data_IF_528317209423
#
_entry.id   IF_528317209423
#
_cell.length_a   1.000
_cell.length_b   1.000
_cell.length_c   1.000
_cell.angle_alpha   90.00
_cell.angle_beta   90.00
_cell.angle_gamma   90.00
#
_symmetry.space_group_name_H-M   'P 1'
#
loop_
_entity.id
_entity.type
_entity.pdbx_description
1 polymer ?
#
# COMPACT_ATOMS: atom_id res chain seq x y z
N UNK A 1 -7.39 27.73 -34.39
CA UNK A 1 -6.08 27.11 -34.22
C UNK A 1 -6.35 26.34 -32.22
N UNK A 2 -6.13 25.13 -32.72
CA UNK A 2 -6.00 24.53 -31.58
C UNK A 2 -4.47 24.20 -31.26
N UNK A 3 -4.52 24.94 -29.85
CA UNK A 3 -3.38 25.22 -29.24
C UNK A 3 -2.96 23.91 -28.20
N UNK A 4 -2.55 22.90 -29.20
CA UNK A 4 -1.34 21.46 -28.34
C UNK A 4 -0.51 21.81 -27.42
N UNK A 5 -1.49 22.52 -26.05
CA UNK A 5 -0.55 22.49 -25.15
C UNK A 5 0.05 21.03 -24.33
N UNK A 6 1.40 21.27 -24.44
CA UNK A 6 2.06 20.11 -23.44
C UNK A 6 1.50 20.23 -22.47
N UNK A 7 0.98 19.23 -22.16
CA UNK A 7 1.17 19.34 -20.35
C UNK A 7 2.12 18.18 -19.95
N UNK A 8 2.77 19.08 -18.98
CA UNK A 8 3.92 18.00 -18.26
C UNK A 8 3.05 17.65 -17.14
N UNK A 9 2.82 16.19 -17.03
CA UNK A 9 1.81 15.62 -15.62
C UNK A 9 3.58 15.52 -14.97
N UNK A 10 3.49 16.49 -13.47
CA UNK A 10 3.90 16.03 -12.35
C UNK A 10 3.45 14.96 -11.12
N UNK A 11 4.07 13.99 -11.35
CA UNK A 11 3.40 12.98 -10.34
C UNK A 11 4.05 12.98 -9.15
N UNK A 12 3.91 12.86 -7.90
CA UNK A 12 4.27 12.88 -6.27
C UNK A 12 4.16 11.17 -5.91
N UNK A 13 5.26 10.62 -6.16
CA UNK A 13 5.50 9.06 -5.69
C UNK A 13 6.66 8.98 -4.41
N UNK A 14 6.46 7.55 -3.62
CA UNK A 14 6.97 7.92 -2.45
C UNK A 14 7.12 5.80 -2.67
N UNK A 15 7.89 5.63 -0.86
CA UNK A 15 7.79 4.44 -1.11
C UNK A 15 7.65 3.81 0.33
N UNK A 16 6.40 2.55 -0.26
CA UNK A 16 5.80 2.09 1.12
C UNK A 16 6.47 0.76 1.15
N UNK A 17 6.06 0.01 2.33
CA UNK A 17 6.58 -1.62 2.21
C UNK A 17 5.33 -2.22 2.76
N UNK A 18 5.04 -3.65 1.81
CA UNK A 18 4.19 -4.26 2.29
C UNK A 18 4.53 -5.90 2.52
N UNK A 19 3.52 -6.52 3.18
CA UNK A 19 3.82 -7.90 3.44
C UNK A 19 4.86 -8.26 4.93
N UNK A 20 4.84 -9.10 5.09
CA UNK A 20 5.78 -9.84 6.22
C UNK A 20 6.61 -11.15 5.81
N UNK A 21 7.97 -11.11 5.51
CA UNK A 21 9.00 -10.03 5.23
C UNK A 21 8.49 -8.55 4.29
N UNK A 22 8.67 -7.44 4.72
CA UNK A 22 8.08 -6.65 4.17
C UNK A 22 9.08 -6.40 2.78
N UNK A 23 7.84 -5.68 1.62
CA UNK A 23 8.79 -5.31 0.56
C UNK A 23 7.95 -4.56 0.02
N UNK A 24 9.50 -3.17 -0.24
CA UNK A 24 8.95 -2.15 -0.83
C UNK A 24 8.48 -1.65 -2.11
N UNK A 25 7.76 -1.04 -2.20
CA UNK A 25 7.16 -0.72 -3.57
C UNK A 25 6.92 1.09 -3.86
N UNK A 26 7.63 1.55 -5.19
CA UNK A 26 7.22 3.02 -5.49
C UNK A 26 5.68 3.34 -5.45
N UNK A 27 5.40 3.98 -4.97
CA UNK A 27 3.46 4.13 -5.06
C UNK A 27 3.49 5.88 -5.61
N UNK A 28 2.90 6.22 -6.26
CA UNK A 28 2.37 7.48 -6.38
C UNK A 28 1.17 7.47 -5.80
N UNK A 29 1.10 9.18 -4.83
CA UNK A 29 -0.33 9.48 -4.12
C UNK A 29 -0.70 9.67 -4.82
N UNK A 30 -2.30 9.26 -5.35
CA UNK A 30 -3.34 9.84 -5.94
C UNK A 30 -4.57 10.26 -4.80
N UNK A 31 -4.88 11.88 -4.67
CA UNK A 31 -5.87 12.05 -4.66
C UNK A 31 -7.49 11.89 -5.30
N UNK A 32 -7.19 11.41 -6.31
CA UNK A 32 -8.28 10.79 -7.01
C UNK A 32 -8.77 9.56 -6.87
N UNK A 33 -8.66 8.60 -5.93
CA UNK A 33 -9.01 7.44 -5.56
C UNK A 33 -8.75 6.98 -4.61
N UNK A 34 -9.06 5.91 -4.32
CA UNK A 34 -9.50 5.33 -2.30
C UNK A 34 -8.57 3.85 -2.21
N UNK A 35 -7.96 3.39 -2.79
CA UNK A 35 -7.50 2.29 -2.74
C UNK A 35 -5.80 2.41 -2.81
N UNK A 36 -5.37 1.15 -2.36
CA UNK A 36 -3.64 0.86 -2.56
C UNK A 36 -4.05 -0.41 -3.68
N UNK A 37 -3.31 -0.02 -5.04
CA UNK A 37 -3.29 -0.79 -5.96
C UNK A 37 -1.78 -1.77 -6.30
N UNK A 38 -1.53 -2.71 -6.09
CA UNK A 38 -0.02 -3.18 -6.33
C UNK A 38 -0.07 -4.25 -7.66
N UNK A 39 0.72 -4.41 -8.36
CA UNK A 39 0.85 -5.55 -9.97
C UNK A 39 0.68 -6.81 -9.48
N UNK A 40 -0.05 -7.73 -9.44
CA UNK A 40 0.47 -8.97 -8.62
C UNK A 40 0.98 -9.59 -9.57
N UNK A 41 1.89 -11.06 -8.78
CA UNK A 41 2.61 -11.81 -9.97
C UNK A 41 1.48 -13.03 -10.85
N UNK A 42 0.83 -12.38 -10.42
CA UNK A 42 -0.14 -13.73 -11.17
C UNK A 42 -0.66 -12.70 -12.21
N UNK A 43 -0.27 -11.35 -12.38
CA UNK A 43 -0.15 -10.22 -13.59
C UNK A 43 0.62 -10.79 -14.66
N UNK A 44 1.15 -11.37 -16.01
CA UNK A 44 1.63 -12.14 -17.05
C UNK A 44 1.54 -10.97 -18.34
N UNK A 45 0.86 -9.43 -18.27
CA UNK A 45 1.06 -8.97 -19.17
C UNK A 45 2.22 -7.83 -18.89
N UNK A 46 2.74 -7.58 -20.39
CA UNK A 46 4.41 -6.66 -19.90
C UNK A 46 4.26 -5.42 -19.39
N UNK A 47 2.92 -4.99 -19.24
CA UNK A 47 2.64 -3.91 -18.71
C UNK A 47 2.75 -3.91 -17.09
N UNK A 48 2.34 -5.34 -16.70
CA UNK A 48 2.72 -5.34 -15.25
C UNK A 48 3.80 -5.97 -14.70
N UNK A 49 4.96 -6.59 -16.10
CA UNK A 49 5.97 -7.07 -15.92
C UNK A 49 7.47 -5.77 -15.49
N UNK A 50 7.25 -4.96 -16.18
CA UNK A 50 8.37 -3.76 -16.18
C UNK A 50 8.02 -3.14 -14.33
N UNK A 51 7.34 -3.53 -13.72
CA UNK A 51 7.30 -3.04 -12.57
C UNK A 51 7.31 -4.13 -11.23
N UNK A 52 7.80 -3.57 -10.26
CA UNK A 52 7.52 -4.75 -9.15
C UNK A 52 6.18 -5.08 -8.83
N UNK A 53 6.43 -6.97 -8.28
CA UNK A 53 4.90 -7.24 -8.60
C UNK A 53 5.11 -7.47 -6.84
N UNK A 54 3.92 -7.81 -6.34
CA UNK A 54 3.55 -8.21 -4.71
C UNK A 54 3.29 -9.38 -5.57
N UNK A 55 3.85 -10.54 -4.02
CA UNK A 55 3.57 -12.17 -4.35
C UNK A 55 2.90 -12.04 -3.46
N UNK A 56 1.63 -12.86 -2.81
CA UNK A 56 0.80 -12.97 -1.91
C UNK A 56 1.38 -13.95 -1.36
N UNK A 57 1.93 -15.37 -1.48
CA UNK A 57 2.87 -16.24 -1.30
C UNK A 57 4.02 -16.06 -0.29
N UNK A 58 4.34 -14.48 -0.47
CA UNK A 58 5.58 -14.45 0.58
C UNK A 58 5.83 -13.63 1.49
N UNK A 59 4.39 -13.35 1.46
CA UNK A 59 3.64 -12.54 2.96
C UNK A 59 3.22 -13.49 3.75
N UNK A 60 3.44 -13.40 5.36
CA UNK A 60 2.99 -14.19 6.82
C UNK A 60 1.83 -13.36 6.97
N UNK A 61 1.45 -12.28 6.42
CA UNK A 61 0.49 -11.63 7.34
C UNK A 61 -0.82 -11.32 6.24
N UNK A 62 -0.48 -11.79 5.36
CA UNK A 62 -1.26 -11.78 4.27
C UNK A 62 -2.36 -12.36 4.26
N UNK A 63 -3.61 -12.03 3.55
CA UNK A 63 -5.35 -13.12 3.89
C UNK A 63 -5.42 -12.58 2.30
N UNK A 64 -5.85 -13.86 2.02
CA UNK A 64 -6.80 -13.81 0.51
C UNK A 64 -8.21 -13.20 1.48
N UNK A 65 -9.04 -12.54 0.60
CA UNK A 65 -10.38 -11.75 1.19
C UNK A 65 -11.48 -11.47 -0.31
N UNK A 66 -12.20 -11.40 0.27
CA UNK A 66 -13.61 -10.89 -1.00
C UNK A 66 -13.47 -9.28 -0.49
N UNK A 67 -14.73 -8.59 -1.37
CA UNK A 67 -14.59 -7.28 -0.89
C UNK A 67 -15.09 -6.72 0.33
N UNK A 68 -15.59 -7.38 0.80
CA UNK A 68 -16.16 -7.26 1.99
C UNK A 68 -15.51 -7.98 3.73
N UNK A 69 -14.22 -8.03 3.23
CA UNK A 69 -13.46 -8.63 4.00
C UNK A 69 -13.28 -10.31 4.80
N UNK A 70 -14.53 -10.94 4.10
CA UNK A 70 -14.60 -12.55 4.43
C UNK A 70 -13.45 -12.92 3.82
N UNK A 71 -12.73 -14.11 4.54
CA UNK A 71 -11.59 -15.06 4.10
C UNK A 71 -12.07 -15.75 3.04
N UNK A 72 -11.39 -16.05 1.71
CA UNK A 72 -11.76 -16.50 0.70
C UNK A 72 -11.00 -18.24 1.06
N UNK A 73 -11.85 -19.18 1.15
CA UNK A 73 -10.86 -20.54 1.40
C UNK A 73 -10.31 -21.08 0.24
N UNK A 74 -9.52 -21.60 -0.06
CA UNK A 74 -8.88 -22.74 -0.86
C UNK A 74 -9.84 -22.97 -1.44
N UNK A 75 -9.85 -22.94 -3.03
CA UNK A 75 -10.82 -23.45 -4.10
C UNK A 75 -12.02 -22.63 -4.64
N UNK A 76 -12.41 -21.89 -3.20
CA UNK A 76 -13.60 -20.86 -3.56
C UNK A 76 -13.72 -20.09 -5.05
N UNK A 77 -14.47 -19.48 -5.64
CA UNK A 77 -14.39 -18.43 -6.91
C UNK A 77 -14.39 -17.39 -5.51
N UNK A 78 -13.14 -16.24 -6.53
CA UNK A 78 -13.21 -15.10 -5.77
C UNK A 78 -13.48 -13.81 -6.59
N UNK A 79 -14.01 -12.46 -5.69
CA UNK A 79 -14.45 -11.59 -6.31
C UNK A 79 -13.21 -10.84 -6.77
N UNK A 80 -13.49 -9.92 -7.84
CA UNK A 80 -12.44 -9.49 -8.76
C UNK A 80 -13.14 -7.70 -9.07
N UNK A 81 -12.54 -7.01 -9.01
CA UNK A 81 -13.19 -5.55 -9.47
C UNK A 81 -12.14 -5.04 -10.75
N UNK A 82 -12.65 -4.25 -11.44
CA UNK A 82 -12.43 -3.52 -12.37
C UNK A 82 -12.73 -1.88 -12.51
N UNK A 83 -10.84 -0.97 -11.85
CA UNK A 83 -11.01 0.12 -11.51
C UNK A 83 -10.39 0.88 -12.60
N UNK A 84 -11.03 1.78 -13.12
CA UNK A 84 -10.55 2.95 -13.94
C UNK A 84 -10.05 3.82 -13.66
N UNK A 85 -8.36 4.48 -13.72
CA UNK A 85 -7.65 5.14 -13.51
C UNK A 85 -7.41 6.04 -14.64
N UNK A 86 -7.52 7.54 -14.99
CA UNK A 86 -7.30 8.47 -15.99
C UNK A 86 -8.26 7.73 -17.00
N UNK A 87 -6.92 7.31 -18.17
CA UNK A 87 -7.20 6.78 -19.05
C UNK A 87 -7.33 4.83 -19.16
N UNK A 88 -6.65 4.39 -18.27
CA UNK A 88 -6.39 2.84 -18.42
C UNK A 88 -7.45 2.28 -17.20
N UNK A 89 -7.50 1.01 -17.09
CA UNK A 89 -8.20 -0.02 -16.76
C UNK A 89 -7.09 -1.26 -15.39
N UNK A 90 -7.50 -1.13 -14.56
CA UNK A 90 -6.74 -2.34 -13.59
C UNK A 90 -7.88 -3.15 -13.21
N UNK A 91 -7.84 -4.13 -13.22
CA UNK A 91 -8.53 -5.32 -13.03
C UNK A 91 -7.62 -6.31 -11.90
N UNK A 92 -8.22 -6.49 -10.72
CA UNK A 92 -7.65 -7.46 -9.79
C UNK A 92 -8.80 -8.11 -8.41
N UNK A 93 -7.81 -8.71 -7.39
CA UNK A 93 -8.32 -9.35 -6.56
C UNK A 93 -8.02 -8.72 -4.89
N UNK A 94 -9.23 -9.61 -3.83
CA UNK A 94 -8.75 -8.47 -2.63
C UNK A 94 -7.53 -8.83 -1.79
N UNK A 95 -6.64 -8.31 -1.20
CA UNK A 95 -5.83 -8.61 -0.05
C UNK A 95 -5.42 -8.15 1.23
N UNK A 96 -5.84 -8.68 1.96
CA UNK A 96 -5.13 -7.65 3.36
C UNK A 96 -3.96 -8.20 3.32
N UNK A 97 -3.55 -7.02 3.71
CA UNK A 97 -2.00 -7.81 4.52
C UNK A 97 -1.32 -6.25 5.27
N UNK A 98 -0.10 -6.10 5.62
CA UNK A 98 0.50 -5.19 6.37
C UNK A 98 1.08 -4.21 5.60
N UNK A 99 0.85 -2.48 5.67
CA UNK A 99 1.61 -1.72 5.11
C UNK A 99 2.31 -1.04 5.72
N UNK A 100 3.34 -0.24 5.71
CA UNK A 100 4.43 0.53 6.41
C UNK A 100 4.70 1.55 5.66
N UNK A 101 4.77 2.81 6.27
CA UNK A 101 4.91 4.39 5.62
C UNK A 101 5.67 4.43 6.39
N UNK A 102 7.52 4.80 5.73
CA UNK A 102 8.21 5.11 6.55
C UNK A 102 9.43 4.34 6.86
N UNK A 103 10.08 3.40 5.76
CA UNK A 103 10.95 2.82 5.42
C UNK A 103 11.83 2.16 6.47
N UNK A 104 11.16 0.83 6.86
CA UNK A 104 11.14 0.22 7.63
C UNK A 104 12.60 -0.77 6.87
N UNK A 105 13.45 -0.81 7.42
CA UNK A 105 14.45 -1.74 6.61
C UNK A 105 14.04 -2.71 7.23
N UNK A 106 14.43 -4.11 6.02
CA UNK A 106 14.44 -5.34 6.79
C UNK A 106 14.22 -5.82 7.68
N UNK A 107 13.23 -6.27 8.56
CA UNK A 107 12.96 -6.71 9.81
C UNK A 107 14.18 -7.88 10.06
N UNK A 108 14.84 -8.46 8.97
CA UNK A 108 16.08 -9.31 9.33
C UNK A 108 17.33 -8.63 9.45
N UNK A 109 17.45 -7.66 9.69
CA UNK A 109 18.60 -6.57 9.82
C UNK A 109 19.00 -6.50 11.46
N UNK A 110 17.45 -6.63 12.37
CA UNK A 110 17.80 -6.88 14.15
C UNK A 110 18.13 -8.27 14.61
N UNK A 111 19.95 -8.17 14.03
CA UNK A 111 20.37 -9.34 14.64
C UNK A 111 20.61 -8.98 16.28
N UNK A 112 19.61 -10.12 17.46
CA UNK A 112 20.35 -10.19 18.35
C UNK A 112 22.19 -9.90 19.25
N UNK A 113 22.14 -8.72 18.59
CA UNK A 113 23.58 -8.60 19.44
C UNK A 113 23.64 -8.63 21.03
N UNK A 114 23.67 -10.04 21.62
CA UNK A 114 24.29 -9.57 23.16
C UNK A 114 25.34 -9.41 23.55
N UNK A 115 25.63 -8.26 23.67
CA UNK A 115 26.73 -7.43 23.63
C UNK A 115 26.63 -6.34 24.93
N UNK A 116 26.66 -6.15 25.79
CA UNK A 116 27.23 -5.36 27.04
C UNK A 116 27.15 -3.63 26.58
N UNK A 117 26.36 -3.25 27.32
CA UNK A 117 26.02 -2.12 27.62
C UNK A 117 27.53 -1.25 27.58
N UNK A 118 27.25 0.18 26.30
CA UNK A 118 27.75 1.25 26.96
C UNK A 118 27.36 2.45 25.71
N UNK A 119 26.70 3.71 25.78
CA UNK A 119 26.97 4.64 26.05
C UNK A 119 26.65 5.29 24.49
N UNK A 120 25.60 5.51 23.56
CA UNK A 120 25.48 7.05 23.26
C UNK A 120 23.98 7.36 23.16
N UNK A 121 23.44 7.85 23.90
CA UNK A 121 21.98 8.08 23.72
C UNK A 121 22.03 9.35 22.71
N UNK A 122 20.81 8.71 21.67
CA UNK A 122 19.93 9.62 20.88
C UNK A 122 18.89 9.22 20.28
N UNK A 123 17.85 9.58 20.92
CA UNK A 123 16.49 9.61 20.37
C UNK A 123 16.05 8.07 19.70
N UNK A 124 15.92 6.88 20.52
CA UNK A 124 15.80 5.77 20.02
C UNK A 124 14.86 5.16 20.85
N UNK A 125 13.10 5.79 21.48
CA UNK A 125 12.36 4.94 22.68
C UNK A 125 12.11 3.81 22.11
N UNK A 126 13.22 2.48 22.52
CA UNK A 126 13.05 1.18 22.26
C UNK A 126 11.17 0.65 22.97
N UNK A 127 10.24 1.19 21.99
CA UNK A 127 8.75 0.94 22.67
C UNK A 127 8.67 -0.79 22.02
N UNK A 128 8.33 -0.89 23.58
CA UNK A 128 8.28 -2.68 24.01
C UNK A 128 6.96 -2.94 23.35
N UNK A 129 6.89 -3.38 21.98
CA UNK A 129 5.51 -3.01 21.35
C UNK A 129 4.93 -4.35 22.26
N UNK A 130 3.50 -4.00 22.55
CA UNK A 130 2.77 -5.15 23.15
C UNK A 130 2.27 -6.55 22.37
N UNK A 131 2.32 -7.47 22.45
CA UNK A 131 2.09 -8.82 21.69
C UNK A 131 0.61 -8.35 20.89
N UNK A 132 0.88 -8.54 19.61
CA UNK A 132 -0.27 -8.10 18.76
C UNK A 132 -0.38 -6.36 17.91
N UNK A 133 0.36 -5.79 19.27
CA UNK A 133 0.42 -4.35 18.20
C UNK A 133 1.90 -4.35 16.73
N UNK A 134 1.09 -3.83 15.58
CA UNK A 134 1.83 -3.58 14.51
C UNK A 134 3.31 -2.75 15.30
N UNK A 135 4.04 -2.84 14.51
CA UNK A 135 5.14 -1.51 14.34
C UNK A 135 4.66 -0.27 14.06
N UNK A 136 5.27 1.18 14.24
CA UNK A 136 5.41 2.41 14.32
C UNK A 136 5.03 2.74 12.84
N UNK A 137 4.15 3.63 12.60
CA UNK A 137 4.30 3.93 10.63
C UNK A 137 3.72 2.27 9.87
N UNK A 138 2.95 1.26 10.67
CA UNK A 138 2.37 0.25 9.88
C UNK A 138 0.86 0.03 10.91
N UNK A 139 0.42 -0.40 9.50
CA UNK A 139 -1.30 -0.18 9.71
C UNK A 139 -1.98 -1.82 8.66
N UNK A 140 -3.19 -2.14 8.78
CA UNK A 140 -3.18 -3.27 7.95
C UNK A 140 -4.10 -2.69 6.83
N UNK A 141 -4.01 -3.09 5.54
CA UNK A 141 -5.14 -2.34 4.95
C UNK A 141 -5.59 -3.29 3.50
N UNK A 142 -6.81 -2.73 3.25
CA UNK A 142 -7.26 -4.02 2.70
C UNK A 142 -6.71 -3.00 0.60
N UNK A 143 -6.35 -4.04 -0.25
CA UNK A 143 -5.74 -3.41 -0.96
C UNK A 143 -6.20 -4.46 -2.18
N UNK A 144 -6.06 -3.65 -3.57
CA UNK A 144 -6.21 -4.50 -5.05
C UNK A 144 -4.94 -4.70 -5.31
N UNK A 145 -4.77 -6.34 -5.60
CA UNK A 145 -3.65 -7.10 -6.36
C UNK A 145 -4.07 -7.18 -7.86
N UNK A 146 -3.41 -6.66 -8.23
CA UNK A 146 -3.87 -6.32 -10.02
C UNK A 146 -3.59 -7.32 -10.85
N UNK A 147 -4.55 -8.48 -11.47
CA UNK A 147 -4.48 -9.40 -12.16
C UNK A 147 -4.01 -9.62 -13.54
N UNK A 148 -4.52 -7.90 -13.89
CA UNK A 148 -4.88 -7.35 -15.37
C UNK A 148 -4.50 -6.02 -15.29
N UNK A 149 -3.42 -5.11 -15.99
CA UNK A 149 -3.73 -3.67 -16.66
C UNK A 149 -3.59 -3.48 -17.86
N UNK A 150 -4.19 -1.87 -18.46
CA UNK A 150 -4.26 -1.10 -19.55
C UNK A 150 -3.00 -0.91 -19.95
N UNK A 151 -2.22 -1.24 -20.95
CA UNK A 151 -0.68 -0.28 -21.11
C UNK A 151 -0.76 0.75 -21.08
N UNK A 152 -1.22 2.01 -21.57
CA UNK A 152 -1.60 3.07 -21.50
C UNK A 152 -2.06 3.44 -20.02
N UNK A 153 -1.99 4.32 -19.07
CA UNK A 153 -0.89 4.79 -18.99
C UNK A 153 0.28 4.08 -18.07
N UNK A 154 0.03 2.62 -17.60
CA UNK A 154 0.85 2.20 -16.43
C UNK A 154 1.62 1.86 -17.36
N UNK A 155 1.59 1.58 -17.76
CA UNK A 155 3.36 0.47 -18.71
C UNK A 155 4.77 1.75 -19.00
N UNK A 156 4.07 3.02 -18.82
CA UNK A 156 5.06 4.17 -18.81
C UNK A 156 5.47 5.03 -17.42
N UNK A 157 4.62 4.71 -16.13
CA UNK A 157 5.00 5.09 -15.19
C UNK A 157 6.51 4.38 -14.91
N UNK A 158 6.88 5.24 -14.14
CA UNK A 158 7.89 4.58 -13.00
C UNK A 158 7.82 4.29 -11.81
N UNK A 159 6.67 4.68 -11.19
CA UNK A 159 6.20 3.84 -9.91
C UNK A 159 5.41 2.61 -10.05
N UNK A 160 5.51 1.75 -9.22
CA UNK A 160 5.05 0.27 -9.18
C UNK A 160 3.63 0.02 -9.21
N UNK A 161 2.78 1.01 -8.33
CA UNK A 161 1.72 1.24 -8.07
C UNK A 161 1.01 2.48 -7.39
N UNK A 162 -0.49 2.35 -7.38
CA UNK A 162 -1.38 3.56 -6.73
C UNK A 162 -1.38 3.63 -5.20
N UNK A 163 -0.92 4.18 -4.39
CA UNK A 163 -2.07 4.84 -3.16
C UNK A 163 -2.80 5.60 -3.32
N UNK A 164 -3.88 5.40 -3.14
CA UNK A 164 -4.96 6.31 -2.68
C UNK A 164 -5.11 7.11 -1.78
N UNK A 165 -5.29 8.65 -1.66
CA UNK A 165 -5.88 9.72 -0.61
C UNK A 165 -7.18 9.91 -0.78
N UNK A 166 -7.64 9.83 -1.78
CA UNK A 166 -9.02 10.15 -1.67
C UNK A 166 -9.87 9.84 -0.67
N UNK A 167 -11.07 10.39 -0.39
CA UNK A 167 -12.25 9.92 0.75
C UNK A 167 -12.62 8.74 0.51
N UNK A 168 -13.16 8.25 2.07
CA UNK A 168 -14.02 6.75 1.82
C UNK A 168 -14.94 6.37 0.67
N UNK A 169 -15.43 7.70 -0.29
CA UNK A 169 -16.15 7.31 -1.15
C UNK A 169 -15.81 6.81 -2.48
N UNK A 170 -14.45 6.53 -2.09
CA UNK A 170 -13.80 6.61 -3.45
C UNK A 170 -12.99 4.55 -3.38
N UNK A 171 -13.95 3.82 -2.47
CA UNK A 171 -13.06 2.46 -2.34
C UNK A 171 -14.54 1.67 -1.90
N UNK A 172 -14.44 0.37 -2.00
CA UNK A 172 -15.35 -0.36 -1.92
C UNK A 172 -15.56 -0.93 -0.22
N UNK A 173 -14.73 -0.56 0.71
CA UNK A 173 -15.54 -0.57 2.02
C UNK A 173 -14.45 0.56 2.65
N UNK A 174 -14.46 1.00 3.86
CA UNK A 174 -13.62 1.72 4.36
C UNK A 174 -12.28 1.51 4.80
N UNK A 175 -12.38 -0.27 4.82
CA UNK A 175 -10.87 -0.71 4.95
C UNK A 175 -9.94 -1.19 4.06
N UNK A 176 -10.52 -0.24 3.17
CA UNK A 176 -9.33 -0.18 1.20
C UNK A 176 -8.99 1.51 1.56
N UNK A 177 -9.56 1.93 2.76
CA UNK A 177 -9.16 3.75 2.42
C UNK A 177 -8.35 4.23 3.20
N UNK A 178 -6.97 4.19 3.08
CA UNK A 178 -5.77 4.55 4.03
C UNK A 178 -6.32 5.19 4.77
N UNK A 179 -6.83 6.69 4.28
CA UNK A 179 -7.24 7.93 4.87
C UNK A 179 -8.23 7.81 6.52
N UNK A 180 -8.90 6.70 5.90
CA UNK A 180 -10.29 6.18 6.83
C UNK A 180 -9.47 5.07 8.34
N UNK A 181 -8.45 4.35 7.74
CA UNK A 181 -7.92 3.33 8.46
C UNK A 181 -6.66 4.33 9.26
N UNK A 182 -6.30 5.11 8.97
CA UNK A 182 -5.36 6.56 9.73
C UNK A 182 -6.49 7.08 10.74
N UNK A 183 -7.66 7.80 10.20
CA UNK A 183 -8.30 8.27 11.15
C UNK A 183 -9.21 7.47 12.33
N UNK A 184 -8.87 6.21 12.18
CA UNK A 184 -9.58 5.67 12.75
C UNK A 184 -8.70 5.33 14.41
N UNK A 185 -7.21 4.71 13.55
CA UNK A 185 -6.12 4.54 14.46
C UNK A 185 -6.17 6.01 15.66
N UNK A 186 -6.15 7.21 15.02
CA UNK A 186 -5.45 8.15 15.29
C UNK A 186 -6.67 8.53 16.37
N UNK A 187 -8.12 8.21 16.32
CA UNK A 187 -8.90 8.37 17.34
C UNK A 187 -8.52 7.45 18.14
N UNK A 188 -8.35 6.45 18.05
CA UNK A 188 -8.02 5.26 19.49
C UNK A 188 -6.91 5.53 20.29
N UNK A 189 -5.89 6.26 19.56
CA UNK A 189 -5.03 7.44 20.42
C UNK A 189 -5.43 9.00 20.86
N UNK A 190 -6.12 8.87 21.93
CA UNK A 190 -6.61 10.17 22.21
C UNK A 190 -5.22 11.06 22.21
N UNK A 191 -4.72 11.84 21.60
CA UNK A 191 -4.30 13.36 21.47
C UNK A 191 -3.66 13.89 20.92
N UNK A 192 -4.25 15.25 20.45
CA UNK A 192 -4.09 15.67 19.08
C UNK A 192 -4.05 15.67 17.94
N UNK A 193 -5.29 16.12 16.96
CA UNK A 193 -5.50 16.12 15.85
C UNK A 193 -4.35 16.34 15.29
N UNK A 194 -3.58 14.88 14.66
CA UNK A 194 -2.74 15.27 13.09
C UNK A 194 -3.58 15.81 11.87
N UNK A 195 -3.00 16.91 11.82
CA UNK A 195 -2.85 17.92 10.64
C UNK A 195 -2.37 17.41 9.38
N UNK A 196 -2.72 16.93 8.25
CA UNK A 196 -2.27 16.51 7.13
C UNK A 196 -2.69 17.46 6.31
N UNK A 197 -1.63 18.32 5.68
CA UNK A 197 -1.97 19.30 4.30
C UNK A 197 -1.26 18.71 3.59
N UNK A 198 -2.40 18.27 2.09
CA UNK A 198 -1.57 18.19 0.72
C UNK A 198 -1.76 19.25 0.08
N UNK A 199 -0.18 20.11 -0.11
CA UNK A 199 -0.36 21.02 -0.82
C UNK A 199 -0.09 20.58 -2.14
N UNK A 200 -0.66 21.39 -3.32
CA UNK A 200 -0.60 20.78 -4.88
C UNK A 200 -0.07 22.42 -5.51
#
# INVERSE_FOLDING_TARGET
RQDDGIYHKTAYWGTVSVGQPALAFNVVFDTGSGHLILPSTYCHSETCRVHRRYRRANSLTAKDIDYNGVLVTPGDLRDHITVSFGTGEVTGVFIEDVVCMGGTEPLESRTMDNSTASDVATHGAVVMQRKGQLPDGCLGLRMIAATDMSQDPFKDFQFDGVLGLGLRGLSQTPEFNLMHIISTAAQAESLNPHMFSVFL
#
